data_IF_796862346976
#
_entry.id   IF_796862346976
#
_cell.length_a   1.000
_cell.length_b   1.000
_cell.length_c   1.000
_cell.angle_alpha   90.00
_cell.angle_beta   90.00
_cell.angle_gamma   90.00
#
_symmetry.space_group_name_H-M   'P 1'
#
loop_
_entity.id
_entity.type
_entity.pdbx_description
1 polymer ?
#
# COMPACT_ATOMS: atom_id res chain seq x y z
N UNK A 1 1.29 -18.47 23.05
CA UNK A 1 0.81 -16.61 21.57
C UNK A 1 1.63 -17.31 20.71
N UNK A 2 0.46 -17.47 19.69
CA UNK A 2 1.46 -18.17 18.31
C UNK A 2 1.32 -16.74 17.31
N UNK A 3 2.91 -16.14 17.42
CA UNK A 3 2.92 -15.10 16.34
C UNK A 3 2.66 -15.79 15.21
N UNK A 4 1.93 -15.21 14.15
CA UNK A 4 1.43 -15.77 12.77
C UNK A 4 2.44 -15.40 11.91
N UNK A 5 3.06 -16.39 11.05
CA UNK A 5 3.73 -16.59 10.33
C UNK A 5 4.02 -15.32 9.34
N UNK A 6 4.05 -14.12 10.03
CA UNK A 6 4.58 -12.65 8.54
C UNK A 6 5.45 -13.16 8.02
N UNK A 7 5.15 -12.92 6.78
CA UNK A 7 6.41 -12.58 5.99
C UNK A 7 7.12 -11.70 5.92
N UNK A 8 8.48 -11.52 5.59
CA UNK A 8 9.61 -10.35 6.05
C UNK A 8 9.63 -10.17 4.53
N UNK A 9 9.38 -8.51 4.34
CA UNK A 9 10.38 -8.44 3.35
C UNK A 9 10.92 -6.70 3.82
N UNK A 10 11.95 -6.37 2.71
CA UNK A 10 13.11 -5.05 3.40
C UNK A 10 11.96 -4.20 3.34
N UNK A 11 11.62 -4.10 2.07
CA UNK A 11 10.57 -2.86 1.26
C UNK A 11 8.74 -3.14 1.31
N UNK A 12 8.03 -2.44 1.91
CA UNK A 12 7.00 -2.29 1.31
C UNK A 12 6.16 -0.76 0.54
N UNK A 13 5.89 -1.26 -0.54
CA UNK A 13 5.62 -0.36 -1.40
C UNK A 13 3.77 0.16 -1.09
N UNK A 14 3.21 1.21 -0.65
CA UNK A 14 1.96 1.08 -0.72
C UNK A 14 1.50 2.16 -1.84
N UNK A 15 0.93 1.66 -2.90
CA UNK A 15 0.54 2.54 -3.50
C UNK A 15 -1.28 3.26 -3.78
N UNK A 16 -1.48 4.53 -3.36
CA UNK A 16 -2.50 5.03 -2.96
C UNK A 16 -3.45 5.15 -4.28
N UNK A 17 -4.48 4.49 -4.21
CA UNK A 17 -5.65 4.77 -5.42
C UNK A 17 -6.78 4.95 -5.35
N UNK A 18 -7.39 6.17 -6.10
CA UNK A 18 -8.53 7.06 -6.00
C UNK A 18 -9.30 6.92 -7.69
N UNK A 19 -8.74 6.83 -8.47
CA UNK A 19 -9.38 6.63 -9.87
C UNK A 19 -9.04 6.08 -11.08
N UNK A 20 -7.89 6.56 -11.35
CA UNK A 20 -7.33 5.96 -12.57
C UNK A 20 -6.22 4.56 -12.43
N UNK A 21 -6.92 3.15 -13.11
CA UNK A 21 -6.38 2.30 -13.17
C UNK A 21 -5.01 2.28 -13.91
N UNK A 22 -4.77 2.97 -15.20
CA UNK A 22 -3.04 3.06 -16.01
C UNK A 22 -2.26 3.19 -14.92
N UNK A 23 -2.60 4.40 -14.68
CA UNK A 23 -1.76 4.73 -13.47
C UNK A 23 -0.56 3.96 -12.22
N UNK A 24 -1.66 3.17 -11.85
CA UNK A 24 -1.40 2.01 -10.58
C UNK A 24 -0.35 0.85 -11.88
N UNK A 25 -0.18 0.40 -12.93
CA UNK A 25 -0.29 -0.29 -13.40
C UNK A 25 1.61 0.17 -13.65
N UNK A 26 1.55 1.32 -14.04
CA UNK A 26 3.16 2.25 -14.66
C UNK A 26 3.56 2.44 -13.30
N UNK A 27 3.10 2.50 -12.10
CA UNK A 27 3.33 2.87 -10.71
C UNK A 27 4.34 1.25 -10.49
N UNK A 28 3.23 0.58 -10.66
CA UNK A 28 3.73 -1.03 -10.43
C UNK A 28 5.18 -1.11 -11.25
N UNK A 29 4.70 -1.31 -12.46
CA UNK A 29 5.84 -1.60 -13.65
C UNK A 29 7.41 -1.14 -12.87
N UNK A 30 7.74 0.70 -12.73
CA UNK A 30 8.56 1.37 -12.14
C UNK A 30 8.98 0.89 -10.97
N UNK A 31 8.12 0.47 -9.97
CA UNK A 31 8.54 -0.47 -8.39
C UNK A 31 9.34 -1.76 -8.37
N UNK A 32 8.42 -2.14 -9.62
CA UNK A 32 9.51 -3.56 -10.00
C UNK A 32 10.91 -3.88 -10.64
N UNK A 33 11.08 -2.85 -11.46
CA UNK A 33 11.95 -2.35 -12.59
C UNK A 33 13.34 -1.31 -11.79
N UNK A 34 12.66 -0.82 -10.35
CA UNK A 34 13.85 0.18 -9.36
C UNK A 34 14.13 -0.99 -8.40
N UNK A 35 13.06 -1.91 -7.95
CA UNK A 35 13.65 -2.49 -6.65
C UNK A 35 13.97 -4.14 -6.62
N UNK A 36 14.16 -4.50 -5.56
CA UNK A 36 14.39 -6.01 -5.58
C UNK A 36 13.04 -6.37 -5.25
N UNK A 37 12.57 -7.20 -6.92
CA UNK A 37 10.95 -8.26 -6.46
C UNK A 37 10.98 -9.04 -5.31
N UNK A 38 12.32 -9.79 -4.83
CA UNK A 38 12.16 -10.80 -4.16
C UNK A 38 11.89 -10.82 -2.30
N UNK A 39 12.72 -9.49 -1.98
CA UNK A 39 12.50 -8.60 -0.91
C UNK A 39 11.65 -7.65 -0.82
N UNK A 40 11.06 -6.98 -1.97
CA UNK A 40 10.05 -5.62 -1.83
C UNK A 40 8.78 -6.73 -2.46
N UNK A 41 7.82 -5.86 -1.29
CA UNK A 41 6.50 -5.92 -1.35
C UNK A 41 5.21 -4.83 -1.99
N UNK A 42 4.48 -5.41 -2.88
CA UNK A 42 3.52 -4.17 -3.20
C UNK A 42 2.51 -4.20 -2.99
N UNK A 43 2.24 -3.26 -2.35
CA UNK A 43 0.20 -3.54 -1.88
C UNK A 43 -0.26 -1.97 -2.70
N UNK A 44 -1.69 -2.29 -2.82
CA UNK A 44 -2.53 -1.34 -3.36
C UNK A 44 -3.74 -1.14 -2.42
N UNK A 45 -3.91 0.63 -1.81
CA UNK A 45 -4.45 0.74 -0.58
C UNK A 45 -5.84 1.50 -1.97
N UNK A 46 -6.98 1.12 -1.77
CA UNK A 46 -7.88 1.63 -2.72
C UNK A 46 -9.14 2.24 -1.99
N UNK A 47 -9.98 3.31 -2.11
CA UNK A 47 -11.04 4.08 -1.63
C UNK A 47 -12.12 3.11 -1.75
N UNK A 48 -12.82 2.57 -0.25
CA UNK A 48 -13.88 2.01 -0.46
C UNK A 48 -15.11 2.64 -1.35
N UNK A 49 -15.34 3.53 -2.03
CA UNK A 49 -16.14 4.20 -2.80
C UNK A 49 -16.15 3.50 -3.88
N UNK A 50 -14.43 3.42 -4.50
CA UNK A 50 -14.31 2.34 -6.04
C UNK A 50 -13.97 1.18 -5.89
N UNK A 51 -15.61 0.28 -5.15
CA UNK A 51 -15.60 -0.50 -5.11
C UNK A 51 -15.22 -2.11 -6.63
N UNK A 52 -15.68 -1.39 -7.36
CA UNK A 52 -15.42 -2.18 -8.46
C UNK A 52 -13.42 -1.76 -9.02
N UNK A 53 -13.53 -0.82 -9.36
CA UNK A 53 -11.72 -0.85 -9.30
C UNK A 53 -11.25 -1.61 -8.13
N UNK A 54 -11.31 -1.66 -6.83
CA UNK A 54 -10.98 -2.57 -5.70
C UNK A 54 -11.23 -3.92 -6.50
N UNK A 55 -12.22 -4.30 -6.77
CA UNK A 55 -11.97 -6.20 -7.32
C UNK A 55 -11.39 -6.47 -8.29
N UNK A 56 -11.02 -5.38 -9.20
CA UNK A 56 -10.63 -5.15 -10.05
C UNK A 56 -8.89 -5.66 -10.39
N UNK A 57 -8.27 -4.85 -8.85
CA UNK A 57 -6.87 -4.71 -8.13
C UNK A 57 -7.02 -6.16 -7.23
N UNK A 58 -7.82 -6.66 -6.74
CA UNK A 58 -7.56 -7.46 -6.32
C UNK A 58 -7.33 -9.05 -7.00
N UNK A 59 -7.41 -8.99 -8.26
CA UNK A 59 -7.17 -10.01 -9.22
C UNK A 59 -5.84 -9.79 -9.42
N UNK A 60 -5.53 -9.13 -9.69
CA UNK A 60 -4.45 -8.49 -10.16
C UNK A 60 -2.85 -8.22 -9.67
N UNK A 61 -3.27 -8.06 -8.43
CA UNK A 61 -2.58 -7.43 -6.93
C UNK A 61 -2.42 -8.12 -6.22
N UNK A 62 -1.74 -9.32 -5.43
CA UNK A 62 -1.73 -10.02 -4.29
C UNK A 62 -1.70 -8.76 -3.59
N UNK A 63 -2.55 -8.61 -2.01
CA UNK A 63 -2.25 -7.67 -1.37
C UNK A 63 -3.18 -6.02 -1.35
N UNK A 64 -3.81 -6.12 -2.46
CA UNK A 64 -5.12 -4.77 -2.83
C UNK A 64 -5.85 -5.22 -1.70
N UNK A 65 -6.23 -4.32 -1.04
CA UNK A 65 -7.05 -3.52 0.51
C UNK A 65 -8.23 -2.39 -0.12
N UNK A 66 -9.11 -2.55 -0.17
CA UNK A 66 -10.38 -1.66 0.60
C UNK A 66 -9.99 -0.92 1.97
N UNK A 67 -9.74 0.40 2.23
CA UNK A 67 -9.17 0.86 3.12
C UNK A 67 -10.66 2.27 3.15
N UNK A 68 -11.14 2.36 4.03
CA UNK A 68 -12.29 2.87 4.63
C UNK A 68 -12.60 4.14 4.18
N UNK A 69 -11.03 4.79 3.63
CA UNK A 69 -10.91 6.49 3.38
C UNK A 69 -11.57 6.77 3.82
N UNK A 70 -11.41 7.76 5.33
CA UNK A 70 -12.10 8.77 6.03
C UNK A 70 -12.86 9.88 5.54
N UNK A 71 -14.05 10.14 5.15
CA UNK A 71 -14.64 10.67 4.56
C UNK A 71 -14.73 12.61 4.77
N UNK A 72 -12.93 12.69 5.49
CA UNK A 72 -12.98 13.64 5.62
C UNK A 72 -11.91 14.77 4.18
N UNK A 73 -12.77 15.56 3.54
CA UNK A 73 -12.27 16.14 2.55
C UNK A 73 -11.02 15.59 1.65
N UNK A 74 -10.66 16.85 0.72
CA UNK A 74 -9.58 16.16 -0.26
C UNK A 74 -8.49 16.62 0.50
N UNK A 75 -7.75 15.80 0.98
CA UNK A 75 -6.33 15.89 1.97
C UNK A 75 -6.51 14.76 3.06
N UNK A 76 -7.29 14.71 4.30
CA UNK A 76 -7.50 13.81 5.26
C UNK A 76 -7.53 12.20 4.65
N UNK A 77 -8.56 12.30 3.74
CA UNK A 77 -9.03 10.84 3.29
C UNK A 77 -7.71 10.26 2.68
N UNK A 78 -6.46 10.93 2.36
CA UNK A 78 -5.40 10.51 1.96
C UNK A 78 -4.27 10.05 3.34
N UNK A 79 -4.18 10.78 4.03
CA UNK A 79 -4.05 10.15 5.10
C UNK A 79 -4.86 9.36 6.53
N UNK A 80 -6.08 8.98 6.24
CA UNK A 80 -6.98 7.91 6.39
C UNK A 80 -6.03 6.79 5.45
N UNK A 81 -6.74 7.11 4.86
CA UNK A 81 -6.10 5.60 4.19
C UNK A 81 -4.48 5.07 4.11
N UNK A 82 -3.66 6.43 4.44
CA UNK A 82 -2.33 5.44 4.56
C UNK A 82 -2.33 5.10 5.82
N UNK A 83 -2.65 5.61 6.82
CA UNK A 83 -3.45 5.03 8.34
C UNK A 83 -3.61 3.54 8.54
N UNK A 84 -4.68 3.34 7.96
CA UNK A 84 -5.69 2.00 7.69
C UNK A 84 -4.65 1.01 6.78
N UNK A 85 -4.47 1.74 5.53
CA UNK A 85 -2.79 0.46 5.05
C UNK A 85 -2.08 0.29 5.99
N UNK A 86 -1.16 1.07 6.53
CA UNK A 86 -0.37 0.35 7.59
C UNK A 86 -0.96 -0.58 8.56
N UNK A 87 -1.43 0.01 8.92
CA UNK A 87 -2.27 -1.28 9.74
C UNK A 87 -2.38 -2.45 9.36
N UNK A 88 -3.14 -2.50 8.25
CA UNK A 88 -3.56 -3.38 7.41
C UNK A 88 -1.98 -4.59 7.25
N UNK A 89 -0.91 -3.92 6.83
CA UNK A 89 0.30 -4.13 6.70
C UNK A 89 0.97 -4.95 7.54
N UNK A 90 1.12 -4.24 8.95
CA UNK A 90 1.51 -4.67 10.21
C UNK A 90 1.35 -6.13 10.76
N UNK A 91 -0.10 -6.23 10.26
CA UNK A 91 -1.00 -7.39 10.48
C UNK A 91 -0.69 -8.69 9.42
N UNK A 92 0.47 -8.35 8.40
CA UNK A 92 0.50 -9.32 7.34
C UNK A 92 2.07 -9.57 7.08
N UNK A 93 2.63 -8.62 7.30
CA UNK A 93 4.41 -8.70 7.07
C UNK A 93 4.97 -7.94 7.72
N UNK A 94 6.67 -8.17 7.88
CA UNK A 94 7.34 -7.57 8.62
C UNK A 94 8.11 -6.66 7.89
N UNK A 95 8.41 -5.32 7.93
CA UNK A 95 8.95 -4.58 6.88
C UNK A 95 9.71 -3.89 7.55
N UNK A 96 11.20 -3.67 6.93
CA UNK A 96 11.79 -2.45 7.70
C UNK A 96 12.09 -0.99 7.07
N UNK A 97 11.10 -1.40 6.03
CA UNK A 97 10.88 0.61 5.01
C UNK A 97 9.54 0.21 4.43
N UNK A 98 8.76 1.14 4.74
CA UNK A 98 7.51 1.41 4.17
C UNK A 98 7.51 2.83 3.72
N UNK A 99 7.12 2.69 2.23
CA UNK A 99 7.09 4.12 1.01
C UNK A 99 5.75 3.57 0.48
N UNK A 100 4.92 4.91 0.33
CA UNK A 100 3.60 5.08 0.09
C UNK A 100 3.64 6.25 -1.00
N UNK A 101 2.96 6.10 -2.23
CA UNK A 101 3.13 6.35 -3.53
C UNK A 101 1.70 7.14 -3.95
N UNK A 102 1.78 8.16 -3.73
CA UNK A 102 0.11 8.93 -4.61
C UNK A 102 0.65 9.93 -5.69
N UNK A 103 0.25 10.15 -6.89
CA UNK A 103 -0.32 10.90 -7.89
C UNK A 103 1.46 11.21 -8.18
N UNK A 104 2.21 10.64 -8.39
CA UNK A 104 3.42 10.91 -8.23
C UNK A 104 3.87 11.19 -6.78
N UNK A 105 3.22 11.58 -6.37
CA UNK A 105 4.23 11.91 -4.76
C UNK A 105 4.42 10.52 -3.87
N UNK A 106 5.74 10.90 -3.76
CA UNK A 106 6.53 9.77 -2.69
C UNK A 106 6.69 10.07 -1.11
N UNK A 107 6.09 9.90 -0.72
CA UNK A 107 6.21 9.87 0.60
C UNK A 107 7.07 8.52 1.36
N UNK A 108 7.90 8.87 2.14
CA UNK A 108 9.08 8.27 2.35
C UNK A 108 9.14 8.66 4.16
N UNK A 109 8.34 7.17 5.04
CA UNK A 109 8.16 7.08 6.25
C UNK A 109 9.29 6.24 6.64
N UNK A 110 10.41 6.78 7.03
CA UNK A 110 11.75 6.08 7.69
C UNK A 110 11.34 5.55 9.09
N UNK A 111 11.52 4.35 9.05
CA UNK A 111 11.35 3.20 10.31
C UNK A 111 10.59 3.27 11.49
N UNK A 112 9.91 2.12 11.87
CA UNK A 112 10.13 2.21 13.68
C UNK A 112 11.12 2.17 14.20
N UNK A 113 11.07 3.37 14.70
CA UNK A 113 12.37 3.39 16.40
C UNK A 113 12.99 1.54 16.85
N UNK A 114 13.42 0.88 16.65
CA UNK A 114 13.70 -0.24 17.42
C UNK A 114 13.58 0.32 19.00
N UNK A 115 12.86 0.19 20.02
CA UNK A 115 13.32 0.55 21.30
C UNK A 115 13.51 -1.12 21.73
#
# INVERSE_FOLDING_TARGET
MGKSHLTSCDLLVCIRVHAYRDLILDTIDAVEHCTDPVTTKVMCAVDKNNKTLAKHLERIIPGAVLCSGTSWGWGAGLYGLLAESILWADNRWNYEHLVSIDYGTLFIKKQKSVD
#
